data_IF_467762963849
#
_entry.id   IF_467762963849
#
_cell.length_a   1.000
_cell.length_b   1.000
_cell.length_c   1.000
_cell.angle_alpha   90.00
_cell.angle_beta   90.00
_cell.angle_gamma   90.00
#
_symmetry.space_group_name_H-M   'P 1'
#
loop_
_entity.id
_entity.type
_entity.pdbx_description
1 polymer ?
#
# COMPACT_ATOMS: atom_id res chain seq x y z
N UNK A 1 -18.15 19.45 17.00
CA UNK A 1 -16.85 19.42 15.90
C UNK A 1 -16.54 18.20 15.84
N UNK A 2 -16.91 17.05 15.09
CA UNK A 2 -16.13 16.01 14.48
C UNK A 2 -14.65 15.79 14.28
N UNK A 3 -14.18 14.87 15.44
CA UNK A 3 -12.36 15.17 15.28
C UNK A 3 -11.88 14.23 13.70
N UNK A 4 -11.60 14.79 12.69
CA UNK A 4 -11.47 14.48 11.60
C UNK A 4 -9.95 13.57 12.30
N UNK A 5 -10.77 12.37 11.48
CA UNK A 5 -9.59 11.28 11.75
C UNK A 5 -7.88 11.37 10.96
N UNK A 6 -7.39 11.63 11.35
CA UNK A 6 -5.64 12.04 10.24
C UNK A 6 -4.76 11.04 10.46
N UNK A 7 -4.11 10.65 10.08
CA UNK A 7 -2.67 9.38 9.66
C UNK A 7 -1.87 10.07 9.27
N UNK A 8 -0.55 10.45 9.70
CA UNK A 8 0.31 10.96 8.73
C UNK A 8 1.51 10.25 8.35
N UNK A 9 1.97 10.43 7.15
CA UNK A 9 3.02 9.59 7.13
C UNK A 9 4.22 9.99 6.34
N UNK A 10 5.62 10.25 7.40
CA UNK A 10 6.45 10.24 7.13
C UNK A 10 8.15 9.65 6.22
N UNK A 11 8.59 9.99 5.22
CA UNK A 11 9.34 9.71 4.65
C UNK A 11 10.64 9.80 4.69
N UNK A 12 10.94 9.38 5.73
CA UNK A 12 12.33 9.36 6.43
C UNK A 12 13.40 8.51 5.09
N UNK A 13 13.18 8.27 4.44
CA UNK A 13 13.67 7.05 3.84
C UNK A 13 14.54 7.79 2.70
N UNK A 14 15.43 6.99 1.89
CA UNK A 14 16.82 7.19 0.24
C UNK A 14 15.62 7.59 -0.51
N UNK A 15 14.26 7.05 -0.91
CA UNK A 15 13.75 7.10 -1.88
C UNK A 15 12.02 7.37 -1.85
N UNK A 16 11.38 7.90 -2.78
CA UNK A 16 10.34 8.13 -2.68
C UNK A 16 9.34 6.93 -2.17
N UNK A 17 8.28 7.04 -1.85
CA UNK A 17 7.16 5.98 -1.60
C UNK A 17 5.95 6.38 -1.55
N UNK A 18 5.24 5.41 -1.82
CA UNK A 18 3.87 5.29 -2.65
C UNK A 18 2.66 4.72 -1.59
N UNK A 19 1.96 5.26 -1.00
CA UNK A 19 1.00 4.86 0.23
C UNK A 19 -0.35 5.11 -0.35
N UNK A 20 -1.25 3.55 0.07
CA UNK A 20 -2.73 3.37 -0.58
C UNK A 20 -3.43 3.26 0.99
N UNK A 21 -3.97 3.39 1.21
CA UNK A 21 -5.02 3.65 2.98
C UNK A 21 -6.38 3.29 2.38
N UNK A 22 -7.02 2.46 3.54
CA UNK A 22 -8.42 1.60 3.56
C UNK A 22 -8.78 1.67 4.60
N UNK A 23 -10.35 1.57 5.21
CA UNK A 23 -11.07 1.05 6.14
C UNK A 23 -10.50 -0.87 6.12
N UNK A 24 -10.80 -0.87 7.68
CA UNK A 24 -10.85 -2.00 7.97
C UNK A 24 -12.46 -1.98 8.64
N UNK A 25 -13.41 -3.09 7.67
CA UNK A 25 -13.10 -4.04 6.79
C UNK A 25 -12.65 -3.88 5.76
N UNK A 26 -12.66 -4.23 5.06
CA UNK A 26 -12.19 -4.30 3.46
C UNK A 26 -12.97 -3.68 2.53
N UNK A 27 -14.29 -3.39 2.26
CA UNK A 27 -15.23 -3.33 1.75
C UNK A 27 -15.54 -2.35 1.08
N UNK A 28 -14.63 -1.20 1.02
CA UNK A 28 -14.55 0.51 0.64
C UNK A 28 -14.04 0.50 -0.89
N UNK A 29 -12.41 -0.91 -0.70
CA UNK A 29 -11.98 -0.26 -1.76
C UNK A 29 -12.42 -0.90 -2.91
N UNK A 30 -13.03 -1.96 -3.28
CA UNK A 30 -13.74 -2.94 -4.43
C UNK A 30 -13.97 -1.85 -5.35
N UNK A 31 -14.04 -0.36 -5.58
CA UNK A 31 -14.41 0.35 -6.62
C UNK A 31 -13.38 0.76 -7.69
N UNK A 32 -12.05 1.21 -6.72
CA UNK A 32 -11.11 1.63 -7.25
C UNK A 32 -10.04 0.35 -7.25
N UNK A 33 -10.13 -0.63 -6.90
CA UNK A 33 -9.31 -1.87 -7.02
C UNK A 33 -9.60 -2.38 -8.56
N UNK A 34 -10.91 -2.34 -8.58
CA UNK A 34 -11.72 -2.83 -10.06
C UNK A 34 -10.71 -2.07 -11.20
N UNK A 35 -10.50 -1.14 -11.20
CA UNK A 35 -9.09 -0.89 -12.59
C UNK A 35 -7.88 -1.06 -11.99
N UNK A 36 -7.14 -1.36 -11.41
CA UNK A 36 -6.26 -2.64 -11.15
C UNK A 36 -6.44 -3.74 -11.42
N UNK A 37 -7.48 -4.73 -10.84
CA UNK A 37 -7.99 -5.66 -10.80
C UNK A 37 -7.91 -6.37 -12.21
N UNK A 38 -9.07 -5.43 -13.30
CA UNK A 38 -9.16 -5.60 -14.41
C UNK A 38 -8.08 -5.21 -15.22
N UNK A 39 -7.21 -4.16 -15.35
CA UNK A 39 -6.38 -3.63 -16.01
C UNK A 39 -5.41 -4.95 -15.93
N UNK A 40 -4.71 -5.73 -14.33
CA UNK A 40 -4.01 -6.40 -13.89
C UNK A 40 -4.63 -7.97 -15.08
N UNK A 41 -5.38 -8.14 -14.43
CA UNK A 41 -6.06 -9.28 -15.10
C UNK A 41 -5.92 -9.29 -16.57
N UNK A 42 -6.37 -8.47 -17.29
CA UNK A 42 -6.34 -8.04 -19.11
C UNK A 42 -5.10 -7.99 -19.75
N UNK A 43 -4.27 -7.16 -18.27
CA UNK A 43 -2.79 -7.19 -18.91
C UNK A 43 -1.85 -8.33 -18.97
N UNK A 44 -2.20 -8.74 -17.63
CA UNK A 44 -1.26 -10.74 -17.66
C UNK A 44 -2.19 -11.19 -18.70
N UNK A 45 -3.00 -11.12 -19.74
CA UNK A 45 -3.82 -12.41 -20.29
C UNK A 45 -3.27 -11.81 -21.78
N UNK A 46 -3.04 -10.25 -21.98
CA UNK A 46 -2.48 -10.22 -23.29
C UNK A 46 -1.37 -10.24 -23.88
N UNK A 47 -0.49 -10.30 -23.09
CA UNK A 47 0.65 -11.11 -22.78
C UNK A 47 0.57 -12.48 -22.11
N UNK A 48 1.50 -13.89 -22.53
CA UNK A 48 1.62 -15.11 -21.91
C UNK A 48 1.61 -15.04 -20.75
N UNK A 49 1.95 -13.82 -20.08
CA UNK A 49 1.87 -13.75 -18.76
C UNK A 49 1.49 -14.09 -17.52
N UNK A 50 0.17 -13.74 -17.32
CA UNK A 50 -0.83 -14.49 -16.35
C UNK A 50 -0.75 -15.98 -16.05
N UNK A 51 -0.80 -16.92 -16.89
CA UNK A 51 -0.91 -18.48 -16.74
C UNK A 51 0.61 -18.80 -16.69
N UNK A 52 1.20 -18.31 -17.30
CA UNK A 52 2.68 -19.06 -17.32
C UNK A 52 3.74 -18.41 -15.74
N UNK A 53 3.44 -17.85 -15.80
CA UNK A 53 4.65 -16.98 -14.66
C UNK A 53 4.25 -16.93 -13.02
N UNK A 54 2.39 -16.85 -12.51
CA UNK A 54 1.74 -16.80 -11.53
C UNK A 54 2.02 -18.71 -11.50
N UNK A 55 1.99 -19.65 -12.14
CA UNK A 55 2.07 -20.89 -11.72
C UNK A 55 3.65 -21.69 -12.09
N UNK A 56 4.43 -20.86 -12.49
CA UNK A 56 5.95 -21.70 -12.66
C UNK A 56 7.04 -20.89 -11.61
N UNK A 57 6.76 -19.69 -11.09
CA UNK A 57 7.89 -18.81 -10.87
C UNK A 57 7.99 -18.78 -9.14
N UNK A 58 6.59 -19.24 -8.31
CA UNK A 58 6.59 -19.18 -6.87
C UNK A 58 6.38 -20.45 -6.35
N UNK A 59 7.33 -21.51 -5.97
CA UNK A 59 7.45 -22.39 -5.03
C UNK A 59 7.16 -21.62 -3.77
N UNK A 60 5.75 -21.83 -3.60
CA UNK A 60 5.74 -21.19 -2.15
C UNK A 60 3.94 -21.30 -1.98
N UNK A 61 3.57 -21.90 -1.01
CA UNK A 61 2.23 -22.24 -0.38
C UNK A 61 1.29 -20.83 -0.11
N UNK A 62 1.89 -19.81 -0.51
CA UNK A 62 1.66 -18.52 -0.34
C UNK A 62 1.30 -17.74 -1.52
N UNK A 63 1.31 -18.00 -2.44
CA UNK A 63 2.01 -17.29 -3.85
C UNK A 63 1.07 -16.87 -4.89
N UNK A 64 -0.06 -18.10 -5.21
CA UNK A 64 -0.46 -17.46 -6.24
C UNK A 64 -1.64 -16.18 -5.89
N UNK A 65 -0.89 -15.03 -7.29
CA UNK A 65 -1.72 -14.22 -7.44
C UNK A 65 -3.23 -14.34 -7.57
N UNK A 66 -4.24 -13.20 -6.61
CA UNK A 66 -5.16 -13.52 -6.43
C UNK A 66 -6.59 -13.69 -7.52
N UNK A 67 -7.13 -14.38 -7.88
CA UNK A 67 -8.14 -14.52 -9.36
C UNK A 67 -9.08 -12.97 -9.10
N UNK A 68 -9.26 -12.17 -8.07
CA UNK A 68 -9.72 -11.37 -8.05
C UNK A 68 -9.34 -10.40 -7.12
N UNK A 69 -8.81 -9.11 -7.21
CA UNK A 69 -8.50 -8.43 -5.95
C UNK A 69 -9.82 -7.89 -5.05
N UNK A 70 -9.61 -8.02 -3.89
CA UNK A 70 -10.85 -7.37 -3.39
C UNK A 70 -11.17 -6.91 -1.96
N UNK A 71 -9.50 -7.08 -1.87
CA UNK A 71 -9.08 -6.17 -0.78
C UNK A 71 -7.74 -5.60 -0.61
N UNK A 72 -7.06 -4.69 0.40
CA UNK A 72 -5.46 -4.21 0.33
C UNK A 72 -4.55 -5.65 0.38
N UNK A 73 -5.25 -6.36 0.97
CA UNK A 73 -4.34 -7.76 1.61
C UNK A 73 -4.12 -8.55 0.02
N UNK A 74 -4.98 -8.49 -0.64
CA UNK A 74 -5.02 -8.92 -2.06
C UNK A 74 -3.67 -8.00 -2.54
N UNK A 75 -3.77 -6.83 -2.95
CA UNK A 75 -3.26 -5.93 -3.65
C UNK A 75 -1.64 -6.18 -2.49
N UNK A 76 -1.72 -6.48 -1.47
CA UNK A 76 -0.33 -6.30 -1.10
C UNK A 76 0.14 -7.82 -1.72
N UNK A 77 -0.43 -8.99 -1.57
CA UNK A 77 0.21 -10.03 -1.94
C UNK A 77 0.39 -9.93 -3.90
N UNK A 78 -0.42 -9.04 -4.31
CA UNK A 78 0.03 -9.13 -6.07
C UNK A 78 1.33 -7.87 -6.18
N UNK A 79 1.82 -6.93 -5.15
CA UNK A 79 2.78 -6.43 -5.12
C UNK A 79 3.76 -7.39 -4.36
N UNK A 80 3.87 -8.08 -3.09
CA UNK A 80 5.25 -9.29 -3.22
C UNK A 80 5.36 -10.28 -4.41
N UNK A 81 4.45 -10.43 -4.88
CA UNK A 81 4.72 -11.16 -6.45
C UNK A 81 5.53 -10.26 -7.70
N UNK A 82 5.36 -8.96 -7.45
CA UNK A 82 5.73 -8.13 -8.42
C UNK A 82 6.94 -7.89 -8.00
N UNK A 83 7.38 -7.76 -6.83
CA UNK A 83 8.48 -7.79 -5.81
C UNK A 83 9.77 -8.59 -5.90
N UNK A 84 9.28 -9.97 -6.01
CA UNK A 84 9.87 -11.45 -6.79
C UNK A 84 10.57 -11.26 -8.36
N UNK A 85 9.17 -10.61 -8.85
CA UNK A 85 9.73 -10.86 -10.34
C UNK A 85 10.95 -9.84 -10.94
N UNK A 86 10.72 -8.52 -10.44
CA UNK A 86 11.71 -7.53 -10.28
C UNK A 86 13.08 -8.07 -9.71
N UNK A 87 13.30 -8.96 -8.98
CA UNK A 87 14.46 -9.57 -8.25
C UNK A 87 14.78 -10.97 -9.26
N UNK A 88 14.11 -11.11 -10.06
CA UNK A 88 14.79 -12.64 -11.10
C UNK A 88 14.57 -11.58 -12.35
N UNK A 89 14.91 -10.42 -12.47
CA UNK A 89 14.83 -9.95 -13.89
C UNK A 89 13.60 -10.21 -14.68
N UNK A 90 13.28 -10.51 -14.32
CA UNK A 90 11.61 -10.56 -15.37
C UNK A 90 10.99 -9.43 -15.22
N UNK A 91 11.35 -8.00 -15.91
CA UNK A 91 10.96 -6.93 -15.11
C UNK A 91 9.76 -6.23 -15.80
N UNK A 92 9.11 -7.10 -16.83
CA UNK A 92 8.13 -6.19 -17.34
C UNK A 92 6.98 -6.76 -16.80
N UNK A 93 6.11 -7.82 -16.60
CA UNK A 93 5.30 -8.21 -15.34
C UNK A 93 5.57 -7.31 -14.02
N UNK A 94 6.24 -7.60 -13.33
CA UNK A 94 6.47 -6.89 -12.55
C UNK A 94 6.43 -5.08 -12.20
N UNK A 95 6.98 -4.33 -13.04
CA UNK A 95 7.27 -3.20 -13.45
C UNK A 95 5.75 -2.74 -13.46
N UNK A 96 4.96 -3.25 -14.42
CA UNK A 96 3.59 -2.89 -14.79
C UNK A 96 3.08 -2.89 -13.52
N UNK A 97 2.93 -3.99 -13.00
CA UNK A 97 2.36 -3.67 -11.31
C UNK A 97 2.85 -2.80 -10.32
N UNK A 98 4.11 -2.43 -10.08
CA UNK A 98 4.69 -1.63 -9.84
C UNK A 98 3.99 -0.14 -9.91
N UNK A 99 4.03 -0.13 -11.55
CA UNK A 99 3.52 1.32 -12.18
C UNK A 99 1.76 1.17 -11.92
N UNK A 100 1.35 0.66 -11.58
CA UNK A 100 -0.20 0.56 -11.48
C UNK A 100 -0.45 0.91 -10.54
N UNK A 101 0.02 0.13 -9.46
CA UNK A 101 0.02 0.62 -7.71
C UNK A 101 0.43 2.32 -7.51
N UNK A 102 1.31 2.41 -7.94
CA UNK A 102 1.85 4.30 -8.22
C UNK A 102 1.21 4.69 -8.79
N UNK A 103 -0.20 4.75 -9.74
CA UNK A 103 -1.01 5.45 -10.10
C UNK A 103 -2.09 5.50 -9.71
N UNK A 104 -2.59 4.47 -8.39
CA UNK A 104 -3.32 4.50 -7.61
C UNK A 104 -3.13 4.99 -6.04
N UNK A 105 -2.01 5.39 -5.80
CA UNK A 105 -1.24 5.00 -4.40
C UNK A 105 -0.83 7.32 -4.41
N UNK A 106 -0.58 7.37 -3.35
CA UNK A 106 -0.31 8.25 -2.77
C UNK A 106 1.06 8.52 -2.72
N UNK A 107 1.77 8.80 -3.56
CA UNK A 107 3.24 9.88 -3.86
C UNK A 107 3.71 10.61 -2.29
N UNK A 108 4.52 10.26 -1.59
CA UNK A 108 5.00 11.08 -0.66
C UNK A 108 6.39 11.09 -1.16
N UNK A 109 6.91 12.14 -1.23
CA UNK A 109 8.43 12.10 -2.06
C UNK A 109 9.28 12.40 -0.70
N UNK A 110 10.89 11.71 -1.09
CA UNK A 110 11.54 11.91 0.38
C UNK A 110 11.56 13.01 0.97
N UNK A 111 11.90 12.97 2.31
CA UNK A 111 11.73 14.09 3.14
C UNK A 111 10.88 15.11 3.05
N UNK A 112 9.75 14.64 2.84
CA UNK A 112 7.78 15.19 3.22
C UNK A 112 7.30 14.13 3.64
N UNK A 113 6.32 14.39 4.43
CA UNK A 113 5.10 13.89 4.80
C UNK A 113 3.42 14.32 4.64
N UNK A 114 2.64 13.07 4.48
CA UNK A 114 1.55 13.55 4.00
C UNK A 114 0.68 12.91 4.63
N UNK A 115 -0.84 13.47 4.77
CA UNK A 115 -1.99 13.27 5.77
C UNK A 115 -2.89 12.32 4.54
N UNK A 116 -2.77 10.97 5.08
CA UNK A 116 -3.04 9.97 4.26
C UNK A 116 -4.44 9.77 4.16
N UNK A 117 -5.40 10.17 4.75
CA UNK A 117 -6.79 10.12 5.20
C UNK A 117 -7.90 11.88 4.88
N UNK A 118 -6.57 12.70 3.85
CA UNK A 118 -6.95 14.39 3.67
C UNK A 118 -7.83 13.79 2.26
N UNK A 119 -9.82 14.14 2.47
CA UNK A 119 -10.58 14.31 1.48
C UNK A 119 -10.15 14.14 -0.24
N UNK A 120 -9.53 15.59 -0.14
CA UNK A 120 -8.99 15.70 -1.53
C UNK A 120 -8.55 14.45 -1.90
N UNK A 121 -7.34 13.78 -1.50
CA UNK A 121 -6.78 12.98 -1.56
C UNK A 121 -7.46 11.17 -1.64
N UNK A 122 -8.45 11.13 -0.86
CA UNK A 122 -9.15 9.84 -1.29
C UNK A 122 -10.39 9.93 -1.88
N UNK A 123 -10.72 11.29 -2.19
CA UNK A 123 -11.66 11.86 -3.21
C UNK A 123 -11.19 11.57 -4.60
N UNK A 124 -9.85 11.31 -4.59
CA UNK A 124 -9.09 10.94 -6.06
C UNK A 124 -9.60 9.66 -6.04
N UNK A 125 -9.74 8.70 -4.86
CA UNK A 125 -9.04 7.01 -5.17
C UNK A 125 -10.02 6.34 -4.09
N UNK A 126 -11.23 6.90 -3.79
CA UNK A 126 -12.03 6.25 -3.09
C UNK A 126 -13.81 6.91 -3.91
N UNK A 127 -14.58 6.12 -3.94
CA UNK A 127 -16.42 6.62 -3.99
C UNK A 127 -16.84 7.00 -2.78
N UNK A 128 -17.63 7.80 -3.24
CA UNK A 128 -17.99 8.90 -1.89
C UNK A 128 -18.42 8.65 -1.06
N UNK A 129 -19.29 7.09 -0.49
CA UNK A 129 -19.79 6.31 0.09
C UNK A 129 -18.41 6.06 0.77
N UNK A 130 -17.28 5.37 0.43
CA UNK A 130 -16.03 4.63 0.83
C UNK A 130 -15.40 6.09 1.83
N UNK A 131 -15.41 7.53 1.36
CA UNK A 131 -14.91 8.17 2.13
C UNK A 131 -15.58 8.57 3.49
N UNK A 132 -17.02 8.87 3.12
CA UNK A 132 -17.98 9.08 4.26
C UNK A 132 -18.03 8.11 5.06
N UNK A 133 -17.52 6.90 4.86
CA UNK A 133 -17.10 5.66 5.96
C UNK A 133 -15.82 6.06 6.61
N UNK A 134 -14.77 6.52 5.84
CA UNK A 134 -13.39 6.84 6.25
C UNK A 134 -13.47 8.05 7.23
N UNK A 135 -14.51 9.11 7.15
CA UNK A 135 -14.43 10.56 7.74
C UNK A 135 -15.68 10.37 8.72
N UNK A 136 -16.72 9.57 8.75
CA UNK A 136 -17.62 9.48 10.10
C UNK A 136 -17.59 9.02 11.67
N UNK A 137 -15.88 8.81 11.43
CA UNK A 137 -15.37 8.64 12.83
C UNK A 137 -15.18 7.34 13.50
N UNK A 138 -16.18 6.23 12.86
CA UNK A 138 -16.04 5.23 14.09
C UNK A 138 -14.66 4.03 13.04
N UNK A 139 -14.14 4.55 11.90
CA UNK A 139 -12.64 3.68 11.75
C UNK A 139 -11.56 3.36 13.09
N UNK A 140 -12.07 2.98 13.72
CA UNK A 140 -10.67 2.62 14.48
C UNK A 140 -9.42 2.16 14.16
N UNK A 141 -9.13 1.18 12.21
CA UNK A 141 -8.49 0.80 11.99
C UNK A 141 -8.50 1.59 10.84
N UNK A 142 -7.07 1.69 10.35
CA UNK A 142 -6.72 2.28 8.95
C UNK A 142 -6.04 0.79 8.61
N UNK A 143 -5.98 0.29 7.34
CA UNK A 143 -5.01 -0.92 6.96
C UNK A 143 -4.41 0.03 5.89
N UNK A 144 -3.01 0.31 5.99
CA UNK A 144 -2.00 1.11 5.09
C UNK A 144 -1.43 -0.13 4.29
N UNK A 145 -1.50 0.10 2.84
CA UNK A 145 -0.09 -0.72 2.18
C UNK A 145 0.79 0.80 1.43
N UNK A 146 2.34 0.35 2.01
CA UNK A 146 3.08 1.28 1.44
C UNK A 146 4.32 0.35 0.54
N UNK A 147 4.86 1.10 -0.48
CA UNK A 147 5.79 0.23 -1.05
C UNK A 147 6.96 1.67 -1.10
N UNK A 148 8.06 1.35 -2.02
CA UNK A 148 9.01 1.86 -2.06
C UNK A 148 9.19 2.38 -3.77
N UNK A 149 9.49 3.58 -4.36
CA UNK A 149 9.54 3.79 -5.86
C UNK A 149 9.85 2.69 -6.83
N UNK A 150 10.91 2.00 -6.23
CA UNK A 150 11.33 0.31 -7.01
C UNK A 150 10.67 -0.91 -7.10
N UNK A 151 9.35 -0.95 -6.14
CA UNK A 151 8.78 -1.65 -5.73
C UNK A 151 9.33 -2.70 -4.95
N UNK A 152 11.08 -2.30 -4.27
CA UNK A 152 11.87 -3.26 -3.65
C UNK A 152 11.56 -3.66 -2.57
N UNK A 153 10.92 -2.48 -2.02
CA UNK A 153 10.00 -2.66 -0.36
C UNK A 153 8.78 -2.57 -0.37
N UNK A 154 7.88 -3.79 0.55
CA UNK A 154 6.50 -3.37 0.46
C UNK A 154 6.57 -3.62 1.92
N UNK A 155 5.29 -2.95 2.28
CA UNK A 155 4.45 -3.40 3.83
C UNK A 155 3.23 -2.94 3.96
N UNK A 156 2.38 -4.00 4.64
CA UNK A 156 0.96 -3.60 4.89
C UNK A 156 0.93 -3.93 6.84
N UNK A 157 0.13 -2.42 6.99
CA UNK A 157 -0.14 -2.98 8.38
C UNK A 157 -1.73 -2.24 8.64
N UNK A 158 -2.30 -2.67 9.67
CA UNK A 158 -3.12 -1.56 10.75
C UNK A 158 -2.48 -0.63 11.32
N UNK A 159 -3.30 0.89 11.23
CA UNK A 159 -2.96 1.68 12.15
C UNK A 159 -2.86 1.68 13.54
N UNK A 160 -4.20 1.21 13.63
CA UNK A 160 -5.17 0.83 14.59
C UNK A 160 -5.04 2.67 15.63
N UNK A 161 -4.74 3.26 16.64
CA UNK A 161 -4.99 4.16 17.35
C UNK A 161 -3.79 5.07 17.04
N UNK A 162 -2.58 4.20 16.27
CA UNK A 162 -1.61 5.14 15.75
C UNK A 162 -1.51 6.19 14.60
N UNK A 163 -1.92 7.66 15.03
CA UNK A 163 -2.02 8.67 14.01
C UNK A 163 -1.03 8.91 13.22
N UNK A 164 0.51 8.36 13.07
CA UNK A 164 1.46 9.06 12.77
C UNK A 164 2.54 7.91 12.60
N UNK A 165 3.37 7.76 11.37
CA UNK A 165 4.29 6.78 11.06
C UNK A 165 5.38 7.45 10.12
N UNK A 166 6.71 6.64 10.32
CA UNK A 166 7.81 6.81 9.70
C UNK A 166 8.61 6.19 8.98
N UNK A 167 8.72 6.36 7.70
CA UNK A 167 9.06 5.49 7.02
C UNK A 167 10.34 5.38 7.12
N UNK A 168 11.35 4.65 7.24
CA UNK A 168 12.62 4.88 7.63
C UNK A 168 13.59 3.81 6.30
N UNK A 169 15.17 4.13 6.33
CA UNK A 169 15.85 3.24 5.58
C UNK A 169 16.61 1.81 6.05
N UNK A 170 16.27 1.81 7.75
CA UNK A 170 16.91 0.74 8.33
C UNK A 170 15.50 -0.21 8.18
N UNK A 171 15.03 -0.74 6.92
CA UNK A 171 14.39 -1.97 7.18
C UNK A 171 12.77 -2.10 7.70
N UNK A 172 12.54 -0.48 8.55
CA UNK A 172 10.89 -0.30 9.54
C UNK A 172 10.83 0.75 9.04
N UNK A 173 9.27 0.43 9.08
CA UNK A 173 8.34 1.74 9.34
C UNK A 173 8.31 1.83 11.01
N UNK A 174 8.58 3.08 11.57
CA UNK A 174 7.69 2.60 12.87
C UNK A 174 7.09 4.15 13.54
N UNK A 175 6.19 3.70 14.85
CA UNK A 175 5.22 4.82 14.97
C UNK A 175 6.35 6.28 15.41
N UNK A 176 5.70 7.38 15.36
CA UNK A 176 6.40 8.55 15.78
C UNK A 176 5.97 8.69 17.29
N UNK A 177 7.07 9.89 17.40
CA UNK A 177 6.11 10.37 18.84
C UNK A 177 4.89 11.11 18.81
N UNK A 178 4.29 11.11 20.05
CA UNK A 178 3.15 12.28 20.29
C UNK A 178 3.50 13.53 20.08
N UNK A 179 2.67 13.87 19.27
CA UNK A 179 2.71 15.60 18.92
C UNK A 179 4.10 15.95 17.89
N UNK A 180 3.92 14.76 17.55
CA UNK A 180 5.41 15.03 16.39
C UNK A 180 5.21 13.96 15.12
N UNK A 181 5.95 14.43 13.81
CA UNK A 181 5.80 13.51 12.81
C UNK A 181 7.40 12.73 12.54
N UNK A 182 8.28 13.64 12.65
CA UNK A 182 9.88 13.01 12.77
C UNK A 182 10.59 12.49 13.26
N UNK A 183 10.23 12.44 14.58
CA UNK A 183 10.63 11.83 15.99
C UNK A 183 10.16 10.50 16.05
N UNK A 184 10.98 9.42 15.60
CA UNK A 184 10.35 8.12 16.35
C UNK A 184 10.39 7.92 17.37
N UNK A 185 9.36 6.86 17.47
CA UNK A 185 9.30 6.40 19.44
C UNK A 185 9.77 4.84 19.22
N UNK A 186 10.90 4.94 19.97
CA UNK A 186 11.59 3.51 19.71
C UNK A 186 10.79 2.51 20.62
N UNK A 187 10.40 2.99 21.22
CA UNK A 187 9.14 2.23 22.14
C UNK A 187 7.69 1.70 21.61
N UNK A 188 7.56 2.40 20.57
CA UNK A 188 6.56 2.11 19.94
C UNK A 188 6.50 0.98 18.88
N UNK A 189 5.21 0.80 18.50
CA UNK A 189 4.91 -0.34 17.41
C UNK A 189 6.34 -0.26 16.20
N UNK A 190 6.71 -1.14 15.39
CA UNK A 190 7.53 -1.19 14.54
C UNK A 190 6.74 -2.22 13.12
N UNK A 191 6.75 -1.77 12.46
CA UNK A 191 6.30 -2.89 11.03
C UNK A 191 8.04 -2.87 9.99
N UNK A 192 7.93 -4.14 9.80
CA UNK A 192 9.10 -4.47 9.01
C UNK A 192 8.85 -4.42 7.53
N UNK A 193 9.73 -3.48 6.39
CA UNK A 193 9.61 -3.92 4.94
C UNK A 193 9.81 -5.63 4.40
N UNK A 194 8.74 -6.03 3.84
CA UNK A 194 8.86 -6.98 3.18
C UNK A 194 10.31 -6.78 2.24
N UNK A 195 10.91 -7.52 2.00
CA UNK A 195 12.63 -8.03 1.34
C UNK A 195 13.81 -7.65 1.70
N UNK A 196 14.05 -6.77 3.15
CA UNK A 196 15.00 -6.91 3.92
C UNK A 196 15.28 -8.37 4.33
#
# INVERSE_FOLDING_TARGET
MGASHSIHIANASSKDIYVMASLNPDWAVVDSIADIGVKFLLGAAAGNLATATATALIPGPSSTPPKQIKSLKDIFSCLEAARQLLSHKRAEAGVAMVDSFKRSAIHIPRGEFKNVMEREILGKHLSVDGIASLLSGNAKNVSLVVMSEDGGRVAMWNTNSDHSWVCTDCGEIRRSKYGTIWQVNDKGRKVRWAGN
#
